data_IF_464883929889
#
_entry.id   IF_464883929889
#
_cell.length_a   1.000
_cell.length_b   1.000
_cell.length_c   1.000
_cell.angle_alpha   90.00
_cell.angle_beta   90.00
_cell.angle_gamma   90.00
#
_symmetry.space_group_name_H-M   'P 1'
#
loop_
_entity.id
_entity.type
_entity.pdbx_description
1 polymer ?
#
# COMPACT_ATOMS: atom_id res chain seq x y z
N UNK A 1 -37.25 2.76 -18.30
CA UNK A 1 -36.48 3.40 -17.63
C UNK A 1 -36.59 2.68 -15.85
N UNK A 2 -35.25 2.01 -15.57
CA UNK A 2 -35.75 1.10 -14.37
C UNK A 2 -34.29 1.36 -13.95
N UNK A 3 -33.51 2.08 -13.21
CA UNK A 3 -32.00 1.85 -12.75
C UNK A 3 -32.62 2.31 -11.08
N UNK A 4 -32.13 0.69 -10.52
CA UNK A 4 -32.12 0.59 -9.29
C UNK A 4 -31.69 -0.61 -8.85
N UNK A 5 -30.25 -0.85 -8.87
CA UNK A 5 -29.41 -2.21 -8.28
C UNK A 5 -29.42 -1.74 -6.99
N UNK A 6 -29.75 -2.94 -6.26
CA UNK A 6 -29.47 -2.76 -4.95
C UNK A 6 -28.38 -3.87 -4.83
N UNK A 7 -27.17 -3.50 -4.47
CA UNK A 7 -26.22 -4.50 -4.40
C UNK A 7 -25.19 -3.64 -3.41
N UNK A 8 -25.87 -3.94 -2.00
CA UNK A 8 -25.08 -3.44 -0.90
C UNK A 8 -23.66 -3.97 -0.87
N UNK A 9 -22.58 -3.68 -0.86
CA UNK A 9 -21.45 -4.25 -0.47
C UNK A 9 -20.34 -5.56 -1.65
N UNK A 10 -21.33 -6.38 -1.73
CA UNK A 10 -20.20 -7.10 -3.09
C UNK A 10 -20.18 -6.05 -3.61
N UNK A 11 -21.12 -5.51 -5.03
CA UNK A 11 -20.12 -4.34 -6.30
C UNK A 11 -19.84 -4.05 -5.65
N UNK A 12 -19.28 -3.31 -4.70
CA UNK A 12 -17.85 -2.44 -4.27
C UNK A 12 -16.99 -2.97 -4.44
N UNK A 13 -16.52 -4.38 -3.64
CA UNK A 13 -15.36 -5.32 -3.48
C UNK A 13 -15.25 -5.32 -4.99
N UNK A 14 -16.03 -5.71 -5.87
CA UNK A 14 -15.79 -6.76 -7.15
C UNK A 14 -15.33 -5.10 -7.68
N UNK A 15 -15.66 -4.15 -7.70
CA UNK A 15 -15.15 -2.68 -8.41
C UNK A 15 -13.60 -2.42 -8.00
N UNK A 16 -13.57 -2.84 -6.78
CA UNK A 16 -12.03 -2.56 -5.97
C UNK A 16 -11.28 -2.89 -6.57
N UNK A 17 -11.64 -4.87 -6.62
CA UNK A 17 -11.11 -5.42 -6.87
C UNK A 17 -10.45 -5.73 -8.81
N UNK A 18 -11.43 -5.68 -9.39
CA UNK A 18 -11.43 -5.14 -10.79
C UNK A 18 -9.70 -3.26 -10.86
N UNK A 19 -10.61 -2.52 -10.15
CA UNK A 19 -9.97 -1.57 -10.59
C UNK A 19 -8.67 -1.19 -9.90
N UNK A 20 -8.48 -1.75 -8.73
CA UNK A 20 -7.19 -2.11 -8.52
C UNK A 20 -6.48 -3.70 -8.54
N UNK A 21 -6.69 -4.36 -9.68
CA UNK A 21 -6.26 -5.57 -9.77
C UNK A 21 -4.48 -5.42 -9.72
N UNK A 22 -3.96 -4.48 -10.34
CA UNK A 22 -2.61 -4.45 -10.81
C UNK A 22 -1.98 -3.96 -9.47
N UNK A 23 -2.39 -3.48 -8.44
CA UNK A 23 -1.90 -2.58 -6.79
C UNK A 23 -1.60 -3.46 -6.30
N UNK A 24 -3.38 -4.86 -6.00
CA UNK A 24 -3.28 -5.63 -4.84
C UNK A 24 -2.06 -6.68 -5.59
N UNK A 25 -2.19 -7.12 -6.98
CA UNK A 25 -0.69 -7.76 -7.44
C UNK A 25 0.52 -7.41 -6.61
N UNK A 26 1.15 -5.92 -7.08
CA UNK A 26 1.89 -5.55 -6.44
C UNK A 26 1.93 -5.61 -5.19
N UNK A 27 1.07 -5.35 -4.27
CA UNK A 27 1.02 -5.65 -3.29
C UNK A 27 0.94 -6.96 -2.72
N UNK A 28 0.42 -7.96 -2.90
CA UNK A 28 1.30 -9.45 -2.97
C UNK A 28 2.58 -9.79 -3.28
N UNK A 29 3.25 -9.07 -4.49
CA UNK A 29 4.51 -9.57 -4.49
C UNK A 29 5.38 -8.38 -3.68
N UNK A 30 5.04 -7.50 -2.90
CA UNK A 30 5.87 -6.68 -2.02
C UNK A 30 5.87 -7.50 -0.76
N UNK A 31 4.46 -8.55 -0.10
CA UNK A 31 4.11 -8.52 0.57
C UNK A 31 5.51 -9.84 1.67
N UNK A 32 6.40 -10.39 0.80
CA UNK A 32 7.62 -11.02 1.30
C UNK A 32 8.31 -10.29 1.88
N UNK A 33 8.99 -8.92 1.66
CA UNK A 33 9.51 -7.91 2.74
C UNK A 33 8.74 -7.24 3.61
N UNK A 34 7.73 -7.24 3.58
CA UNK A 34 6.34 -7.08 4.80
C UNK A 34 6.75 -7.92 5.69
N UNK A 35 6.69 -9.68 5.46
CA UNK A 35 6.87 -10.31 6.34
C UNK A 35 8.06 -10.35 7.00
N UNK A 36 9.04 -10.35 6.20
CA UNK A 36 10.44 -10.07 6.23
C UNK A 36 10.40 -9.49 8.00
N UNK A 37 9.65 -7.91 7.76
CA UNK A 37 10.36 -7.46 8.51
C UNK A 37 9.11 -7.52 10.14
N UNK A 38 8.18 -8.07 9.45
CA UNK A 38 7.13 -8.12 10.97
C UNK A 38 8.02 -9.81 11.58
N UNK A 39 8.86 -10.64 10.99
CA UNK A 39 9.37 -11.79 11.58
C UNK A 39 10.28 -11.31 12.27
N UNK A 40 11.15 -10.31 11.85
CA UNK A 40 12.30 -9.34 12.07
C UNK A 40 11.77 -8.56 13.80
N UNK A 41 10.39 -8.91 13.66
CA UNK A 41 9.79 -7.87 14.83
C UNK A 41 8.96 -6.76 14.88
N UNK A 42 8.75 -6.09 14.06
CA UNK A 42 7.84 -5.10 13.26
C UNK A 42 6.69 -5.01 13.78
N UNK A 43 5.78 -4.00 14.58
CA UNK A 43 5.19 -4.44 14.89
C UNK A 43 3.72 -4.04 13.98
N UNK A 44 2.90 -5.13 13.02
CA UNK A 44 1.81 -4.81 11.94
C UNK A 44 1.26 -3.50 12.57
N UNK A 45 0.60 -3.34 13.59
CA UNK A 45 -0.26 -2.13 13.76
C UNK A 45 0.74 -0.63 13.18
N UNK A 46 2.04 -0.96 12.68
CA UNK A 46 2.66 0.27 12.96
C UNK A 46 2.70 0.36 10.82
N UNK A 47 1.96 -0.45 10.49
CA UNK A 47 1.76 -0.53 8.60
C UNK A 47 0.45 0.08 8.55
N UNK A 48 0.74 1.17 7.84
CA UNK A 48 -0.95 1.75 7.83
C UNK A 48 -0.67 2.02 6.35
N UNK A 49 -2.38 1.97 5.41
CA UNK A 49 -2.12 2.33 4.11
C UNK A 49 -2.61 4.20 4.50
N UNK A 50 -1.85 4.76 3.83
CA UNK A 50 -2.63 6.58 3.40
C UNK A 50 -2.97 6.92 1.96
N UNK A 51 -2.63 8.23 2.18
CA UNK A 51 -2.43 9.19 0.92
C UNK A 51 -3.53 9.00 0.37
N UNK A 52 -2.89 9.20 -0.79
CA UNK A 52 -4.29 8.66 -1.99
C UNK A 52 -5.03 7.48 -2.36
N UNK A 53 -4.09 6.32 -1.76
CA UNK A 53 -4.07 5.03 -1.75
C UNK A 53 -5.28 4.53 -0.68
N UNK A 54 -5.16 5.42 0.60
CA UNK A 54 -6.38 4.75 1.27
C UNK A 54 -7.46 5.56 1.26
N UNK A 55 -7.72 6.82 0.43
CA UNK A 55 -9.20 7.50 -0.43
C UNK A 55 -9.38 6.74 -1.22
N UNK A 56 -8.65 6.01 -1.86
CA UNK A 56 -9.46 5.77 -3.59
C UNK A 56 -9.44 4.43 -2.63
N UNK A 57 -9.05 3.58 -1.59
CA UNK A 57 -9.54 2.14 -1.61
C UNK A 57 -10.64 2.25 -0.82
N UNK A 58 -11.10 3.40 0.28
CA UNK A 58 -11.97 3.55 1.00
C UNK A 58 -13.39 4.57 0.64
N UNK A 59 -13.06 5.52 -0.33
CA UNK A 59 -14.06 6.56 -0.02
C UNK A 59 -14.34 7.02 -1.33
N UNK A 60 -13.40 6.97 -2.62
CA UNK A 60 -13.26 7.48 -4.03
C UNK A 60 -12.97 6.69 -4.97
N UNK A 61 -13.59 5.82 -5.29
CA UNK A 61 -13.59 4.95 -6.60
C UNK A 61 -13.70 6.15 -7.69
N UNK A 62 -13.64 7.18 -7.99
CA UNK A 62 -13.15 8.09 -8.85
C UNK A 62 -11.85 8.55 -9.22
N UNK A 63 -10.52 7.83 -8.71
CA UNK A 63 -9.24 8.53 -8.84
C UNK A 63 -8.30 7.07 -8.84
N UNK A 64 -8.01 6.25 -10.17
CA UNK A 64 -7.10 5.65 -10.05
C UNK A 64 -5.76 6.00 -9.41
N UNK A 65 -5.15 5.70 -8.26
CA UNK A 65 -4.45 6.46 -7.78
C UNK A 65 -3.23 4.81 -8.43
N UNK A 66 -2.35 5.02 -8.88
CA UNK A 66 -1.33 4.20 -9.93
C UNK A 66 0.01 3.95 -8.50
N UNK A 67 -0.19 4.29 -7.64
CA UNK A 67 0.96 4.29 -6.66
C UNK A 67 0.32 3.76 -5.51
N UNK A 68 0.72 2.94 -4.55
CA UNK A 68 0.14 2.70 -2.87
C UNK A 68 1.27 3.57 -2.26
N UNK A 69 0.64 3.98 -0.91
CA UNK A 69 1.47 4.72 0.18
C UNK A 69 1.12 3.85 1.13
N UNK A 70 2.41 3.71 2.08
CA UNK A 70 2.46 2.55 3.35
C UNK A 70 2.71 3.93 4.36
N UNK A 71 2.57 4.23 5.57
CA UNK A 71 3.04 4.78 6.57
C UNK A 71 3.72 4.28 7.61
N UNK A 72 5.06 4.50 7.68
CA UNK A 72 5.60 4.14 9.54
C UNK A 72 5.46 4.90 10.25
N UNK A 73 6.13 5.08 11.59
CA UNK A 73 6.01 5.91 12.75
C UNK A 73 6.86 6.78 12.23
N UNK A 74 8.42 6.69 11.92
CA UNK A 74 9.16 7.43 12.62
C UNK A 74 10.53 6.82 11.32
N UNK A 75 11.35 7.77 10.82
CA UNK A 75 12.43 7.30 9.98
C UNK A 75 13.13 6.22 10.36
N UNK A 76 13.38 5.85 11.68
CA UNK A 76 14.49 4.62 12.23
C UNK A 76 13.16 3.10 11.36
N UNK A 77 12.05 3.13 11.35
CA UNK A 77 11.17 2.13 10.84
C UNK A 77 10.93 1.92 9.23
N UNK A 78 11.98 3.15 9.00
CA UNK A 78 12.54 2.44 7.34
C UNK A 78 13.46 2.06 7.16
N UNK A 79 14.33 1.36 8.07
CA UNK A 79 15.19 0.71 7.76
C UNK A 79 15.37 -1.15 7.70
N UNK A 80 13.85 -1.49 8.52
CA UNK A 80 13.04 -2.74 7.68
C UNK A 80 12.90 -2.95 6.26
N UNK A 81 12.85 -1.95 5.54
CA UNK A 81 11.76 -1.64 4.40
C UNK A 81 13.09 -1.39 3.17
N UNK A 82 14.42 -0.53 3.45
CA UNK A 82 15.08 -0.39 2.56
C UNK A 82 15.87 -1.05 1.53
N UNK A 83 15.38 -0.84 0.31
CA UNK A 83 15.88 -1.97 -0.56
C UNK A 83 16.86 -2.35 -0.59
N UNK A 84 18.28 -1.91 -0.41
CA UNK A 84 19.27 -2.42 -0.15
C UNK A 84 19.64 -3.98 0.68
N UNK A 85 18.60 -4.50 1.61
CA UNK A 85 18.21 -5.04 2.14
C UNK A 85 17.76 -6.19 1.24
N UNK A 86 17.17 -6.30 0.83
CA UNK A 86 16.09 -7.51 -0.25
C UNK A 86 16.32 -7.03 -2.12
N UNK A 87 16.83 -5.88 -2.48
CA UNK A 87 16.66 -5.78 -3.68
C UNK A 87 17.09 -6.86 -4.71
N UNK A 88 18.01 -7.99 -4.42
CA UNK A 88 18.42 -9.16 -5.26
C UNK A 88 17.29 -9.88 -5.22
N UNK A 89 16.85 -9.91 -3.97
CA UNK A 89 15.61 -10.95 -3.72
C UNK A 89 13.87 -11.09 -4.48
N UNK A 90 13.98 -9.80 -5.03
CA UNK A 90 13.01 -9.65 -5.67
C UNK A 90 12.54 -9.61 -6.90
N UNK A 91 12.55 -10.62 -7.76
CA UNK A 91 12.86 -10.93 -9.14
C UNK A 91 12.32 -9.34 -10.17
N UNK A 92 10.54 -9.25 -9.51
CA UNK A 92 10.12 -8.20 -10.44
C UNK A 92 10.33 -6.39 -10.13
N UNK A 93 11.16 -6.78 -9.44
CA UNK A 93 11.79 -4.77 -9.24
C UNK A 93 12.03 -4.36 -9.92
N UNK A 94 11.49 -3.17 -10.62
CA UNK A 94 12.33 -2.11 -11.68
C UNK A 94 13.25 -1.26 -11.42
N UNK A 95 14.21 -1.59 -11.67
CA UNK A 95 16.01 -1.45 -10.86
C UNK A 95 16.36 -0.21 -10.26
N UNK A 96 14.86 0.86 -10.21
CA UNK A 96 15.57 2.65 -9.91
C UNK A 96 14.51 2.24 -8.19
N UNK A 97 15.08 2.58 -7.22
CA UNK A 97 14.43 2.98 -5.35
C UNK A 97 14.79 4.53 -5.22
N UNK A 98 13.82 4.91 -4.43
CA UNK A 98 14.42 5.86 -3.53
C UNK A 98 14.53 5.56 -2.22
N UNK A 99 15.69 6.60 -1.67
CA UNK A 99 16.40 5.77 -0.33
C UNK A 99 17.00 7.11 -0.04
N UNK A 100 15.41 7.89 1.09
CA UNK A 100 15.50 9.31 2.01
C UNK A 100 15.62 8.88 3.11
N UNK A 101 15.63 10.01 3.84
CA UNK A 101 15.22 9.93 5.16
C UNK A 101 13.97 9.47 6.00
N UNK A 102 13.22 10.34 5.21
CA UNK A 102 11.52 10.37 5.44
C UNK A 102 10.91 9.11 4.71
N UNK A 103 11.66 8.54 3.20
CA UNK A 103 10.70 8.09 2.37
C UNK A 103 11.72 6.50 1.68
N UNK A 104 11.05 5.49 1.48
CA UNK A 104 11.75 5.20 0.63
C UNK A 104 10.28 4.35 -0.33
N UNK A 105 11.18 4.83 -1.68
CA UNK A 105 10.05 4.31 -2.73
C UNK A 105 10.77 3.13 -3.71
N UNK A 106 10.04 2.51 -4.20
CA UNK A 106 10.16 1.35 -5.34
C UNK A 106 9.28 1.00 -6.49
N UNK A 107 9.73 0.47 -7.47
CA UNK A 107 8.51 -0.11 -8.33
C UNK A 107 8.29 -1.09 -8.58
N UNK A 108 7.33 -1.81 -8.17
CA UNK A 108 7.03 -3.20 -8.87
C UNK A 108 6.57 -3.79 -10.06
N UNK A 109 7.02 -4.25 -11.14
CA UNK A 109 6.11 -4.71 -12.32
C UNK A 109 5.23 -5.85 -12.19
N UNK A 110 4.32 -5.10 -12.29
CA UNK A 110 2.78 -6.23 -12.50
C UNK A 110 2.97 -6.47 -14.57
N UNK A 111 3.27 -7.71 -14.65
CA UNK A 111 3.61 -7.80 -16.23
C UNK A 111 4.43 -6.62 -17.32
N UNK A 112 4.03 -5.94 -17.57
CA UNK A 112 4.57 -4.36 -17.84
C UNK A 112 4.38 -3.26 -17.25
N UNK A 113 3.66 -3.06 -16.38
CA UNK A 113 2.88 -2.10 -15.78
C UNK A 113 3.97 -1.72 -14.50
N UNK A 114 4.72 -1.10 -14.54
CA UNK A 114 5.07 -0.41 -12.93
C UNK A 114 4.27 0.31 -12.14
N UNK A 115 4.52 -0.59 -10.60
CA UNK A 115 3.58 -0.28 -9.94
C UNK A 115 4.11 0.33 -8.90
N UNK A 116 3.77 1.64 -8.17
CA UNK A 116 4.88 2.68 -7.52
C UNK A 116 4.78 2.04 -6.39
N UNK A 117 5.61 2.06 -5.11
CA UNK A 117 5.04 1.55 -3.86
C UNK A 117 6.03 2.32 -2.98
N UNK A 118 5.36 3.55 -2.16
CA UNK A 118 6.46 4.65 -1.23
C UNK A 118 5.84 3.80 0.18
N UNK A 119 6.77 4.20 1.16
CA UNK A 119 7.07 3.93 2.50
C UNK A 119 7.17 5.23 3.24
N UNK A 120 6.46 5.73 3.74
CA UNK A 120 6.38 7.46 4.08
C UNK A 120 6.70 7.53 5.84
N UNK A 121 7.69 8.04 6.17
CA UNK A 121 7.61 8.11 7.79
C UNK A 121 6.91 9.34 8.01
N UNK A 122 6.08 8.92 9.10
CA UNK A 122 5.62 9.90 9.31
C UNK A 122 5.00 10.04 10.63
N UNK A 123 5.97 11.09 11.36
CA UNK A 123 6.19 10.89 13.14
C UNK A 123 4.48 11.56 13.38
N UNK A 124 3.76 10.83 13.28
CA UNK A 124 2.16 11.42 13.81
C UNK A 124 2.18 11.33 15.00
N UNK A 125 2.13 12.63 16.10
CA UNK A 125 1.33 12.13 17.44
C UNK A 125 -0.13 12.37 17.26
N UNK A 126 -0.53 12.39 16.31
CA UNK A 126 -2.55 12.41 15.87
C UNK A 126 -3.20 10.86 15.49
N UNK A 127 -3.18 10.18 16.26
CA UNK A 127 -4.68 9.48 16.40
C UNK A 127 -5.48 9.76 15.54
N UNK A 128 -5.96 11.14 15.64
CA UNK A 128 -7.09 11.92 15.33
C UNK A 128 -7.21 12.18 13.48
N UNK A 129 -5.97 11.77 12.71
CA UNK A 129 -6.27 12.01 11.36
C UNK A 129 -6.75 10.56 10.78
N UNK A 130 -6.54 9.61 11.71
CA UNK A 130 -6.64 8.82 10.99
C UNK A 130 -8.35 8.13 11.04
N UNK A 131 -9.01 7.73 10.06
CA UNK A 131 -10.31 7.44 10.25
C UNK A 131 -10.63 6.03 10.24
N UNK A 132 -10.86 5.88 11.49
CA UNK A 132 -10.90 4.41 12.28
C UNK A 132 -12.54 3.93 12.15
N UNK A 133 -13.10 4.51 11.13
CA UNK A 133 -14.91 4.11 10.78
C UNK A 133 -15.00 3.35 9.53
N UNK A 134 -13.64 2.86 9.26
CA UNK A 134 -14.43 2.17 7.55
C UNK A 134 -12.40 0.52 8.60
N UNK A 135 -13.26 -0.65 8.12
CA UNK A 135 -12.61 -1.80 8.49
C UNK A 135 -12.59 -3.06 7.07
N UNK A 136 -11.70 -3.24 6.64
CA UNK A 136 -11.96 -4.33 5.51
C UNK A 136 -11.58 -5.15 6.20
N UNK A 137 -13.25 -6.12 6.11
CA UNK A 137 -13.28 -7.45 6.53
C UNK A 137 -12.64 -8.09 5.46
N UNK A 138 -11.28 -8.98 5.09
CA UNK A 138 -10.63 -9.57 4.44
C UNK A 138 -11.18 -10.93 4.87
#
# INVERSE_FOLDING_TARGET
MNLGFIGCANDQLDIIKSDFALQIQALKDFYPIIKSALDAGYPMQNIKLGGGTALAMYYFQHRLSFDLDLFVPDGQHLDYFRPKMWIDDVANFEGRYADLAHHVGVSILVGACPIKIDILAHSMGVDSLLDKSKTLSI
#
